data_IF_074153639996
#
_entry.id   IF_074153639996
#
_cell.length_a   1.000
_cell.length_b   1.000
_cell.length_c   1.000
_cell.angle_alpha   90.00
_cell.angle_beta   90.00
_cell.angle_gamma   90.00
#
_symmetry.space_group_name_H-M   'P 1'
#
loop_
_entity.id
_entity.type
_entity.pdbx_description
1 polymer ?
#
# COMPACT_ATOMS: atom_id res chain seq x y z
N UNK A 1 34.49 14.38 -6.91
CA UNK A 1 35.35 13.76 -6.07
C UNK A 1 35.10 11.86 -5.51
N UNK A 2 34.66 11.28 -6.67
CA UNK A 2 34.42 9.82 -5.88
C UNK A 2 36.00 8.96 -5.68
N UNK A 3 35.57 8.45 -4.59
CA UNK A 3 36.52 7.35 -4.63
C UNK A 3 36.21 6.03 -5.11
N UNK A 4 36.64 5.65 -5.83
CA UNK A 4 36.32 3.80 -6.08
C UNK A 4 38.12 3.04 -5.63
N UNK A 5 37.20 2.13 -5.00
CA UNK A 5 37.64 1.10 -4.14
C UNK A 5 37.66 -0.07 -4.91
N UNK A 6 39.23 -0.75 -5.53
CA UNK A 6 39.10 -1.67 -6.17
C UNK A 6 39.84 -3.03 -5.47
N UNK A 7 38.63 -3.81 -5.07
CA UNK A 7 39.31 -4.91 -4.82
C UNK A 7 39.93 -5.80 -5.51
N UNK A 8 41.47 -6.09 -5.56
CA UNK A 8 42.01 -7.40 -6.65
C UNK A 8 41.91 -8.27 -5.33
N UNK A 9 41.52 -9.48 -6.01
CA UNK A 9 41.79 -10.42 -5.12
C UNK A 9 42.35 -11.76 -5.97
N UNK A 10 43.54 -11.90 -5.39
CA UNK A 10 44.59 -12.57 -5.55
C UNK A 10 44.35 -14.04 -5.09
N UNK A 11 44.35 -15.50 -5.67
CA UNK A 11 44.17 -16.36 -4.87
C UNK A 11 45.56 -17.29 -5.67
N UNK A 12 46.27 -17.87 -4.74
CA UNK A 12 47.82 -18.62 -4.78
C UNK A 12 47.14 -20.00 -5.58
N UNK A 13 47.96 -20.52 -6.88
CA UNK A 13 47.96 -21.45 -6.91
C UNK A 13 48.64 -22.33 -6.81
N UNK A 14 48.81 -23.62 -6.54
CA UNK A 14 49.55 -24.51 -5.83
C UNK A 14 49.32 -26.41 -6.70
N UNK A 15 49.95 -26.54 -7.33
CA UNK A 15 50.74 -27.73 -7.21
C UNK A 15 51.08 -28.55 -8.31
N UNK A 16 53.06 -28.79 -8.44
CA UNK A 16 53.13 -29.96 -8.95
C UNK A 16 53.76 -30.12 -10.59
N UNK A 17 54.53 -30.40 -11.07
CA UNK A 17 55.86 -30.99 -11.82
C UNK A 17 55.17 -31.28 -13.32
N UNK A 18 56.54 -32.20 -14.62
CA UNK A 18 56.90 -31.58 -14.66
C UNK A 18 57.06 -32.22 -16.20
N UNK A 19 58.08 -31.30 -17.23
CA UNK A 19 57.94 -32.37 -18.68
C UNK A 19 57.12 -30.82 -19.47
N UNK A 20 58.27 -30.84 -20.80
CA UNK A 20 58.05 -30.76 -22.60
C UNK A 20 57.65 -29.22 -22.74
N UNK A 21 58.85 -28.57 -23.79
CA UNK A 21 58.81 -27.65 -24.47
C UNK A 21 57.63 -26.97 -25.24
N UNK A 22 57.73 -25.49 -25.21
CA UNK A 22 57.34 -24.45 -26.83
C UNK A 22 55.85 -24.96 -27.52
N UNK A 23 54.77 -24.00 -27.28
CA UNK A 23 54.54 -22.84 -28.08
C UNK A 23 54.17 -21.83 -27.68
N UNK A 24 54.20 -20.45 -27.92
CA UNK A 24 53.47 -19.66 -27.03
C UNK A 24 52.72 -19.18 -28.07
N UNK A 25 51.32 -19.78 -27.56
CA UNK A 25 50.13 -18.84 -28.11
C UNK A 25 49.45 -18.24 -27.54
N UNK A 26 49.46 -16.25 -27.82
CA UNK A 26 48.82 -15.96 -27.45
C UNK A 26 46.95 -15.70 -27.11
N UNK A 27 46.99 -15.74 -25.74
CA UNK A 27 45.41 -15.57 -25.87
C UNK A 27 44.78 -14.45 -26.50
N UNK A 28 44.07 -14.54 -27.35
CA UNK A 28 43.30 -13.36 -27.96
C UNK A 28 42.34 -13.25 -27.16
N UNK A 29 42.38 -12.17 -26.16
CA UNK A 29 40.98 -11.23 -25.24
C UNK A 29 39.88 -10.97 -26.09
N UNK A 30 38.66 -12.32 -25.94
CA UNK A 30 37.37 -11.67 -26.58
C UNK A 30 36.94 -10.29 -25.71
N UNK A 31 37.01 -9.52 -26.17
CA UNK A 31 36.09 -8.39 -25.67
C UNK A 31 34.78 -8.71 -25.16
N UNK A 32 34.08 -9.28 -23.98
CA UNK A 32 32.91 -9.31 -23.51
C UNK A 32 32.51 -7.90 -24.01
N UNK A 33 31.20 -7.37 -24.42
CA UNK A 33 30.78 -6.41 -24.61
C UNK A 33 29.98 -6.33 -23.08
N UNK A 34 30.40 -6.08 -21.94
CA UNK A 34 29.23 -5.84 -20.72
C UNK A 34 28.54 -5.30 -20.98
N UNK A 35 27.23 -5.77 -21.29
CA UNK A 35 25.71 -5.38 -21.29
C UNK A 35 25.73 -4.86 -19.78
N UNK A 36 25.60 -3.35 -19.76
CA UNK A 36 25.71 -2.42 -18.38
C UNK A 36 24.32 -2.75 -18.10
N UNK A 37 23.68 -3.77 -17.51
CA UNK A 37 22.14 -4.18 -17.41
C UNK A 37 21.57 -2.88 -16.19
N UNK A 38 21.52 -1.91 -16.72
CA UNK A 38 21.03 -0.35 -15.75
C UNK A 38 19.50 -0.94 -15.50
N UNK A 39 19.72 -1.63 -14.27
CA UNK A 39 18.44 -2.07 -13.07
C UNK A 39 17.54 -0.30 -13.18
N UNK A 40 16.53 -0.46 -13.40
CA UNK A 40 15.43 0.54 -13.08
C UNK A 40 15.54 1.13 -12.05
N UNK A 41 16.34 2.25 -11.29
CA UNK A 41 16.54 2.80 -10.07
C UNK A 41 14.91 2.48 -9.37
N UNK A 42 15.09 1.58 -8.07
CA UNK A 42 13.83 1.51 -7.22
C UNK A 42 13.87 2.92 -6.29
N UNK A 43 12.63 3.23 -6.39
CA UNK A 43 12.09 4.11 -5.34
C UNK A 43 12.94 5.27 -4.85
N UNK A 44 12.23 6.68 -5.56
CA UNK A 44 12.92 8.45 -5.51
C UNK A 44 11.51 8.61 -4.52
N UNK A 45 10.76 7.94 -4.11
CA UNK A 45 10.02 8.37 -3.23
C UNK A 45 9.46 8.40 -1.85
N UNK A 46 11.31 7.90 -1.28
CA UNK A 46 11.30 7.96 0.22
C UNK A 46 11.62 9.29 1.30
N UNK A 47 12.41 10.24 0.02
CA UNK A 47 13.59 11.08 0.34
C UNK A 47 12.90 12.75 0.66
N UNK A 48 11.92 12.79 1.37
CA UNK A 48 11.69 14.53 1.96
C UNK A 48 10.54 14.45 2.90
N UNK A 49 11.11 13.96 4.26
CA UNK A 49 10.61 13.87 5.32
C UNK A 49 11.24 14.57 6.35
N UNK A 50 10.58 15.81 6.62
CA UNK A 50 11.29 16.59 7.11
C UNK A 50 11.31 16.70 9.03
N UNK A 51 12.01 17.02 9.72
CA UNK A 51 12.24 16.81 11.25
C UNK A 51 10.96 17.72 11.79
N UNK A 52 10.85 16.70 13.33
CA UNK A 52 10.33 16.91 14.38
C UNK A 52 10.38 15.81 15.24
N UNK A 53 11.90 16.13 16.45
CA UNK A 53 11.78 15.05 17.07
C UNK A 53 10.79 15.18 18.33
N UNK A 54 10.31 13.70 18.69
CA UNK A 54 10.69 12.70 19.70
C UNK A 54 10.53 11.63 20.37
N UNK A 55 9.46 10.87 19.78
CA UNK A 55 8.99 9.50 19.91
C UNK A 55 8.32 8.82 18.55
N UNK A 56 7.12 9.73 17.78
CA UNK A 56 6.74 9.46 16.85
C UNK A 56 7.80 9.26 15.61
N UNK A 57 8.78 9.96 15.44
CA UNK A 57 10.00 9.53 14.39
C UNK A 57 10.09 8.50 14.63
N UNK A 58 10.34 8.06 15.47
CA UNK A 58 10.96 6.36 16.05
C UNK A 58 10.57 5.60 15.41
N UNK A 59 9.03 5.62 15.65
CA UNK A 59 7.87 4.32 15.27
C UNK A 59 8.10 4.84 13.92
N UNK A 60 7.23 5.39 13.25
CA UNK A 60 7.50 5.85 12.40
C UNK A 60 8.27 5.52 10.96
N UNK A 61 9.61 5.69 11.78
CA UNK A 61 10.82 5.13 10.79
C UNK A 61 11.04 3.70 11.14
N UNK A 62 10.32 3.07 12.15
CA UNK A 62 11.01 1.46 12.02
C UNK A 62 9.44 0.59 11.83
N UNK A 63 8.71 1.52 11.53
CA UNK A 63 7.52 1.27 10.55
C UNK A 63 7.49 0.84 9.44
N UNK A 64 8.29 2.21 8.45
CA UNK A 64 8.80 2.11 7.27
C UNK A 64 9.99 0.99 6.83
N UNK A 65 11.11 0.85 8.06
CA UNK A 65 12.06 -0.05 8.06
C UNK A 65 11.77 -1.30 7.84
N UNK A 66 10.55 -1.98 8.67
CA UNK A 66 9.68 -3.26 9.28
C UNK A 66 9.06 -3.79 7.61
N UNK A 67 8.52 -2.30 7.21
CA UNK A 67 7.73 -2.76 5.83
C UNK A 67 8.25 -2.75 4.63
N UNK A 68 9.67 -2.48 4.99
CA UNK A 68 11.21 -2.92 3.57
C UNK A 68 11.40 -3.84 3.73
N UNK A 69 12.05 -4.81 5.20
CA UNK A 69 12.50 -6.01 5.55
C UNK A 69 11.45 -7.42 5.63
N UNK A 70 10.32 -6.97 6.23
CA UNK A 70 9.38 -7.74 6.71
C UNK A 70 8.15 -7.67 6.38
N UNK A 71 7.33 -7.46 5.07
CA UNK A 71 5.89 -7.35 4.67
C UNK A 71 5.28 -8.72 4.64
N UNK A 72 5.50 -9.93 5.38
CA UNK A 72 4.75 -10.66 5.60
C UNK A 72 2.77 -10.12 6.19
N UNK A 73 2.79 -10.65 5.67
CA UNK A 73 0.75 -10.68 6.17
C UNK A 73 1.14 -11.17 7.87
N UNK A 74 0.43 -10.27 8.61
CA UNK A 74 0.52 -10.65 9.75
C UNK A 74 1.77 -10.72 10.59
N UNK A 75 2.66 -9.95 10.52
CA UNK A 75 4.15 -9.53 10.83
C UNK A 75 3.68 -8.78 12.60
N UNK A 76 4.33 -9.68 13.73
CA UNK A 76 3.96 -9.18 15.19
C UNK A 76 4.72 -7.91 15.18
N UNK A 77 5.79 -7.60 14.04
CA UNK A 77 6.30 -6.67 14.35
C UNK A 77 5.78 -5.46 13.71
N UNK A 78 5.18 -5.36 12.64
CA UNK A 78 4.78 -4.70 12.23
C UNK A 78 3.28 -4.05 12.78
N UNK A 79 2.74 -4.88 13.57
CA UNK A 79 1.36 -4.85 14.33
C UNK A 79 1.65 -4.32 15.55
N UNK A 80 2.99 -4.44 16.54
CA UNK A 80 3.19 -4.04 17.68
C UNK A 80 3.35 -2.13 17.45
N UNK A 81 4.38 -2.17 16.13
CA UNK A 81 4.55 -0.75 16.13
C UNK A 81 3.45 0.16 15.21
N UNK A 82 2.52 -0.59 14.65
CA UNK A 82 0.95 0.20 14.87
C UNK A 82 0.38 0.19 15.55
N UNK A 83 0.35 -0.63 17.07
CA UNK A 83 -0.54 -0.04 17.82
C UNK A 83 0.40 1.13 19.28
N UNK A 84 1.66 0.99 19.07
CA UNK A 84 2.31 1.60 19.98
C UNK A 84 2.16 3.56 18.74
N UNK A 85 1.76 3.53 17.50
CA UNK A 85 1.57 4.73 16.72
C UNK A 85 -0.17 5.20 17.27
N UNK A 86 -0.56 4.03 17.00
CA UNK A 86 -1.98 4.23 17.71
C UNK A 86 -2.52 5.15 18.86
N UNK A 87 -1.33 4.68 19.90
CA UNK A 87 -1.42 4.57 21.75
C UNK A 87 -0.61 5.79 21.70
N UNK A 88 0.42 6.73 20.77
CA UNK A 88 1.28 7.49 20.93
C UNK A 88 0.41 9.07 21.18
N UNK A 89 -0.55 9.49 20.73
CA UNK A 89 -1.12 10.63 20.74
C UNK A 89 -0.93 11.44 19.48
N UNK A 90 -0.42 10.97 18.74
CA UNK A 90 0.74 11.91 17.87
C UNK A 90 0.07 11.96 16.51
N UNK A 91 -0.69 11.39 16.46
CA UNK A 91 -2.14 11.29 14.91
C UNK A 91 -2.57 12.60 14.92
N UNK A 92 -2.88 12.81 13.80
CA UNK A 92 -4.69 13.38 13.88
C UNK A 92 -5.53 13.04 14.41
N UNK A 93 -5.99 13.89 15.27
CA UNK A 93 -7.72 13.57 16.58
C UNK A 93 -8.52 13.48 15.74
N UNK A 94 -8.84 14.37 14.88
CA UNK A 94 -10.21 14.04 13.97
C UNK A 94 -10.18 13.73 12.71
N UNK A 95 -9.31 12.89 11.94
CA UNK A 95 -9.14 12.67 10.90
C UNK A 95 -9.83 12.64 9.64
N UNK A 96 -11.18 12.15 9.94
CA UNK A 96 -12.36 12.62 8.79
C UNK A 96 -12.87 14.32 8.45
N UNK A 97 -12.49 15.21 9.60
CA UNK A 97 -12.12 16.36 9.29
C UNK A 97 -10.98 17.19 8.80
N UNK A 98 -9.98 16.76 9.36
CA UNK A 98 -8.62 16.80 8.67
C UNK A 98 -8.46 16.98 7.04
N UNK A 99 -8.20 18.12 5.99
CA UNK A 99 -8.30 18.35 5.06
C UNK A 99 -6.76 17.32 4.12
N UNK A 100 -6.15 16.30 5.74
CA UNK A 100 -4.77 15.72 4.95
C UNK A 100 -5.62 14.38 4.71
N UNK A 101 -6.31 13.82 4.97
CA UNK A 101 -7.02 12.68 4.70
C UNK A 101 -7.75 12.32 3.04
N UNK A 102 -7.93 13.92 2.43
CA UNK A 102 -8.51 13.92 1.11
C UNK A 102 -7.38 13.31 0.18
N UNK A 103 -7.33 12.48 -1.00
CA UNK A 103 -7.06 12.12 -1.75
C UNK A 103 -6.17 10.80 -2.52
N UNK A 104 -5.60 10.38 -3.21
CA UNK A 104 -4.97 9.09 -3.38
C UNK A 104 -4.01 8.84 -2.26
N UNK A 105 -4.54 7.22 -1.75
CA UNK A 105 -3.76 6.21 -0.71
C UNK A 105 -3.31 5.18 -1.23
N UNK A 106 -1.83 5.20 -1.14
CA UNK A 106 -0.96 3.84 -1.69
C UNK A 106 -1.05 2.90 -0.78
N UNK A 107 -1.87 1.29 -1.26
CA UNK A 107 -1.39 0.58 0.29
C UNK A 107 -0.18 -0.40 0.36
N UNK A 108 0.33 0.41 1.47
CA UNK A 108 1.77 -0.39 1.69
C UNK A 108 1.52 -2.12 2.40
N UNK A 109 0.86 -2.17 2.62
CA UNK A 109 0.65 -3.60 3.77
C UNK A 109 -1.03 -3.26 4.55
N UNK A 110 -1.43 -4.74 4.26
CA UNK A 110 -2.54 -5.50 5.07
C UNK A 110 -2.55 -6.47 5.83
N UNK A 111 -2.85 -7.13 6.71
CA UNK A 111 -3.18 -8.26 7.56
C UNK A 111 -3.72 -9.14 6.61
N UNK A 112 -4.29 -9.09 5.35
CA UNK A 112 -4.98 -9.93 4.79
C UNK A 112 -4.40 -10.45 3.58
N UNK A 113 -3.53 -12.10 3.54
CA UNK A 113 -2.60 -12.65 2.13
C UNK A 113 -3.44 -12.27 1.28
N UNK A 114 -4.52 -12.36 0.94
CA UNK A 114 -5.63 -12.27 -0.60
C UNK A 114 -5.60 -10.94 -0.80
N UNK A 115 -5.29 -10.27 -0.30
CA UNK A 115 -5.32 -8.49 -0.50
C UNK A 115 -3.92 -8.08 -0.69
N UNK A 116 -3.03 -8.66 -0.22
CA UNK A 116 -1.92 -8.44 0.26
C UNK A 116 -1.32 -7.16 -1.11
N UNK A 117 -0.78 -6.11 -0.39
CA UNK A 117 -0.13 -5.23 -1.61
C UNK A 117 1.08 -6.06 -2.33
N UNK A 118 1.63 -5.39 -3.44
CA UNK A 118 2.77 -5.57 -4.29
C UNK A 118 3.89 -5.53 -3.48
N UNK A 119 4.53 -5.17 -2.66
CA UNK A 119 5.94 -5.53 -1.57
C UNK A 119 5.56 -6.90 -1.47
N UNK A 120 3.97 -7.00 -0.57
CA UNK A 120 4.27 -7.96 0.29
C UNK A 120 3.91 -9.36 -0.59
N UNK A 121 3.20 -9.15 -1.92
CA UNK A 121 3.32 -10.07 -3.03
C UNK A 121 4.70 -10.82 -3.46
N UNK A 122 5.55 -9.34 -3.60
CA UNK A 122 6.78 -9.62 -4.10
C UNK A 122 7.86 -10.65 -3.27
N UNK A 123 7.29 -10.42 -1.95
CA UNK A 123 8.15 -11.40 -0.72
C UNK A 123 7.24 -13.08 -1.06
N UNK A 124 6.29 -13.35 -1.34
CA UNK A 124 5.36 -14.37 -1.76
C UNK A 124 5.59 -14.99 -3.24
N UNK A 125 6.73 -13.92 -3.69
CA UNK A 125 6.60 -14.69 -5.55
C UNK A 125 5.70 -14.30 -6.34
N UNK A 126 4.81 -13.56 -5.98
CA UNK A 126 3.55 -13.11 -6.96
C UNK A 126 3.91 -11.93 -7.75
N UNK A 127 3.60 -11.37 -8.74
CA UNK A 127 3.56 -10.41 -9.65
C UNK A 127 2.66 -8.94 -9.20
N UNK A 128 3.63 -7.62 -9.19
CA UNK A 128 2.51 -7.10 -8.40
C UNK A 128 1.82 -6.08 -9.43
N UNK A 129 0.37 -5.90 -8.41
CA UNK A 129 -0.51 -4.65 -9.03
C UNK A 129 -0.71 -3.69 -7.80
N UNK A 130 -0.50 -2.35 -8.31
CA UNK A 130 -0.70 -1.33 -7.70
C UNK A 130 -1.94 -1.10 -6.24
N UNK A 131 -2.17 -0.62 -5.27
CA UNK A 131 -3.68 -1.11 -5.23
C UNK A 131 -3.79 0.41 -4.07
N UNK A 132 -4.68 0.86 -4.43
CA UNK A 132 -4.93 2.31 -3.93
C UNK A 132 -6.19 2.51 -3.37
N UNK A 133 -6.55 3.54 -2.38
CA UNK A 133 -7.37 3.89 -1.91
C UNK A 133 -7.60 5.64 -2.33
N UNK A 134 -9.01 5.71 -2.97
CA UNK A 134 -8.89 7.19 -3.30
C UNK A 134 -10.21 7.94 -2.28
N UNK A 135 -9.64 8.72 -1.38
CA UNK A 135 -10.59 9.47 -0.57
C UNK A 135 -10.63 10.50 -1.04
N UNK A 136 -12.19 10.75 -0.90
CA UNK A 136 -12.90 12.10 -1.51
C UNK A 136 -14.04 12.28 -0.70
N UNK A 137 -13.48 12.91 0.38
CA UNK A 137 -14.95 13.62 1.52
C UNK A 137 -15.50 14.52 0.97
N UNK A 138 -14.42 15.37 0.15
CA UNK A 138 -15.13 16.86 -0.23
C UNK A 138 -15.55 17.77 0.35
N UNK A 139 -15.98 18.88 -0.13
CA UNK A 139 -17.12 19.69 0.58
C UNK A 139 -18.15 19.73 0.09
N UNK A 140 -18.74 20.76 0.01
CA UNK A 140 -20.04 20.51 0.08
C UNK A 140 -21.17 20.09 -1.13
N UNK A 141 -20.37 20.38 -2.02
CA UNK A 141 -20.58 20.19 -3.38
C UNK A 141 -20.71 19.22 -4.22
N UNK A 142 -20.35 17.68 -3.43
CA UNK A 142 -20.59 16.88 -3.75
C UNK A 142 -20.73 15.87 -2.78
N UNK A 143 -20.96 14.65 -2.74
CA UNK A 143 -20.98 13.38 -2.39
C UNK A 143 -19.90 12.90 -1.51
N UNK A 144 -19.57 12.81 -0.46
CA UNK A 144 -18.59 11.77 0.03
C UNK A 144 -18.50 10.44 -0.46
N UNK A 145 -17.25 10.22 -0.91
CA UNK A 145 -16.90 8.64 -1.95
C UNK A 145 -15.82 7.95 -1.27
N UNK A 146 -15.45 7.00 -1.43
CA UNK A 146 -13.86 5.89 -1.27
C UNK A 146 -14.22 4.98 -2.67
N UNK A 147 -12.94 5.41 -2.93
CA UNK A 147 -12.83 4.44 -4.50
C UNK A 147 -11.69 3.52 -3.78
N UNK A 148 -11.77 1.90 -4.08
CA UNK A 148 -10.95 1.43 -4.37
C UNK A 148 -10.30 1.30 -5.88
N UNK A 149 -9.06 1.06 -5.91
CA UNK A 149 -8.25 1.07 -7.46
C UNK A 149 -7.58 -0.27 -7.46
N UNK A 150 -7.40 -1.36 -8.11
CA UNK A 150 -6.33 -1.98 -8.45
C UNK A 150 -6.27 -1.58 -9.99
N UNK A 151 -4.56 -1.28 -10.20
CA UNK A 151 -3.93 -1.29 -11.36
C UNK A 151 -3.31 -1.98 -11.27
N UNK A 152 -3.51 -2.74 -12.95
CA UNK A 152 -2.54 -4.20 -13.36
C UNK A 152 -1.69 -3.47 -14.74
N UNK A 153 -0.82 -2.19 -14.37
CA UNK A 153 0.39 -1.68 -14.97
C UNK A 153 -0.33 -1.67 -16.15
N UNK A 154 0.46 -1.78 -17.47
CA UNK A 154 -0.21 -1.27 -19.19
C UNK A 154 -1.87 -1.76 -19.45
N UNK A 155 -1.94 -3.07 -17.97
CA UNK A 155 -3.42 -3.61 -18.38
C UNK A 155 -4.73 -2.77 -18.18
N UNK A 156 -4.48 -1.52 -17.32
CA UNK A 156 -5.28 -0.56 -16.77
C UNK A 156 -5.41 -0.83 -15.40
N UNK A 157 -6.86 -0.20 -15.20
CA UNK A 157 -7.22 -0.17 -13.61
C UNK A 157 -8.64 -0.96 -13.44
N UNK A 158 -9.01 -1.30 -12.40
CA UNK A 158 -10.23 -1.38 -11.95
C UNK A 158 -10.46 -0.72 -10.44
N UNK A 159 -11.69 0.02 -10.86
CA UNK A 159 -12.10 0.78 -10.19
C UNK A 159 -13.68 0.28 -8.90
N UNK A 160 -13.63 0.05 -7.69
CA UNK A 160 -14.84 0.38 -7.30
C UNK A 160 -15.25 1.29 -6.15
N UNK A 161 -15.86 1.70 -6.73
CA UNK A 161 -16.40 3.29 -6.19
C UNK A 161 -17.56 2.84 -4.69
N UNK A 162 -17.18 3.70 -3.94
CA UNK A 162 -18.36 3.37 -2.63
C UNK A 162 -18.76 5.16 -2.37
N UNK A 163 -20.42 5.42 -2.21
CA UNK A 163 -20.80 6.54 -1.77
C UNK A 163 -20.46 6.40 -0.08
N UNK A 164 -19.64 7.28 0.19
CA UNK A 164 -19.50 7.46 1.75
C UNK A 164 -19.94 7.87 2.72
N UNK A 165 -19.93 7.52 4.24
CA UNK A 165 -20.91 8.67 5.01
C UNK A 165 -19.98 8.46 6.43
N UNK A 166 -19.76 9.96 7.08
CA UNK A 166 -19.22 10.39 8.08
C UNK A 166 -20.34 10.57 9.09
N UNK A 167 -19.60 11.37 10.99
CA UNK A 167 -20.65 12.23 11.51
C UNK A 167 -20.80 13.32 11.08
N UNK A 168 -20.01 14.05 10.50
CA UNK A 168 -20.36 15.25 9.83
C UNK A 168 -20.73 16.08 8.63
N UNK A 169 -20.70 14.33 7.67
CA UNK A 169 -21.38 14.72 6.26
C UNK A 169 -22.04 13.22 6.20
N UNK A 170 -22.96 12.98 6.85
CA UNK A 170 -24.02 11.28 6.67
C UNK A 170 -24.35 11.47 5.44
N UNK A 171 -24.11 10.40 4.69
CA UNK A 171 -25.45 10.04 3.63
C UNK A 171 -26.76 9.70 3.87
N UNK A 172 -27.41 10.65 2.91
CA UNK A 172 -29.00 10.48 3.62
C UNK A 172 -29.59 9.00 2.97
N UNK A 173 -30.62 8.53 4.02
CA UNK A 173 -30.97 7.23 4.19
C UNK A 173 -29.79 6.22 4.36
N UNK A 174 -28.91 6.45 4.53
CA UNK A 174 -27.57 5.57 4.57
C UNK A 174 -27.63 4.57 5.97
N UNK A 175 -28.28 3.46 6.21
CA UNK A 175 -28.41 3.04 7.09
C UNK A 175 -27.19 1.86 7.42
N UNK A 176 -26.23 1.93 8.82
CA UNK A 176 -25.16 1.58 9.15
C UNK A 176 -25.19 0.11 9.14
N UNK A 177 -24.37 -0.98 8.85
CA UNK A 177 -24.64 -2.73 8.71
C UNK A 177 -25.14 -3.08 9.56
N UNK A 178 -26.19 -4.22 10.17
CA UNK A 178 -26.01 -4.16 11.65
C UNK A 178 -26.00 -6.01 11.88
N UNK A 179 -26.07 -6.96 10.74
CA UNK A 179 -25.68 -8.16 10.77
C UNK A 179 -23.76 -7.97 10.74
N UNK A 180 -23.56 -9.62 11.26
CA UNK A 180 -22.05 -9.94 11.05
C UNK A 180 -22.00 -10.91 9.34
N UNK A 181 -23.36 -10.82 8.93
CA UNK A 181 -22.68 -11.76 7.22
C UNK A 181 -23.84 -12.43 7.06
N UNK A 182 -23.92 -13.21 5.33
CA UNK A 182 -25.18 -14.31 5.45
C UNK A 182 -24.55 -15.07 6.25
N UNK A 183 -25.36 -16.01 6.96
CA UNK A 183 -24.96 -17.58 7.08
C UNK A 183 -24.31 -18.08 6.31
N UNK A 184 -22.50 -19.20 6.86
CA UNK A 184 -21.91 -19.54 5.71
C UNK A 184 -20.72 -18.56 5.89
N UNK A 185 -20.17 -17.23 5.73
CA UNK A 185 -19.08 -16.87 6.06
C UNK A 185 -18.51 -16.56 4.97
N UNK A 186 -19.08 -16.59 3.68
CA UNK A 186 -18.84 -16.76 2.31
C UNK A 186 -17.94 -15.72 1.83
N UNK A 187 -18.64 -14.65 2.58
CA UNK A 187 -17.34 -12.96 2.39
C UNK A 187 -16.71 -12.46 3.80
N UNK A 188 -16.20 -13.37 3.90
CA UNK A 188 -15.64 -13.07 6.13
C UNK A 188 -16.88 -12.73 6.70
N UNK A 189 -16.67 -12.48 8.24
CA UNK A 189 -17.33 -11.89 9.23
C UNK A 189 -17.15 -10.37 9.18
N UNK A 190 -18.31 -9.58 9.38
CA UNK A 190 -18.06 -8.35 9.39
C UNK A 190 -18.47 -7.69 10.89
N UNK A 191 -17.46 -6.96 11.19
CA UNK A 191 -17.62 -6.31 12.91
C UNK A 191 -18.44 -5.01 12.32
N UNK A 192 -19.50 -4.88 13.80
CA UNK A 192 -20.95 -3.92 13.81
C UNK A 192 -20.26 -3.07 14.83
N UNK A 193 -19.08 -2.87 15.26
CA UNK A 193 -18.94 -1.80 16.33
C UNK A 193 -18.83 -0.60 15.90
N UNK A 194 -19.35 0.24 16.94
CA UNK A 194 -19.12 1.45 16.58
C UNK A 194 -17.90 2.03 16.88
N UNK A 195 -17.45 3.23 16.51
CA UNK A 195 -16.23 4.14 16.38
C UNK A 195 -15.73 3.87 17.76
N UNK A 196 -13.96 3.72 17.75
CA UNK A 196 -13.39 3.61 19.36
C UNK A 196 -13.27 5.32 19.19
N UNK A 197 -13.26 6.13 18.49
CA UNK A 197 -12.86 7.89 18.63
C UNK A 197 -14.15 8.37 18.21
N UNK A 198 -14.77 9.81 17.98
CA UNK A 198 -15.47 10.43 17.13
C UNK A 198 -14.36 10.85 15.85
N UNK A 199 -15.08 10.65 14.61
CA UNK A 199 -14.35 11.63 13.42
C UNK A 199 -13.51 10.66 12.86
N UNK A 200 -13.08 9.73 12.97
CA UNK A 200 -12.32 8.36 12.32
C UNK A 200 -13.05 7.50 11.50
N UNK A 201 -14.39 6.97 11.69
CA UNK A 201 -15.31 6.60 10.43
C UNK A 201 -15.27 6.90 9.53
N UNK A 202 -15.19 6.19 8.37
CA UNK A 202 -15.71 6.46 7.34
C UNK A 202 -16.74 4.84 7.20
N UNK A 203 -17.79 5.52 7.16
CA UNK A 203 -19.19 4.39 6.35
C UNK A 203 -19.18 4.15 5.29
N UNK A 204 -19.33 2.94 4.52
CA UNK A 204 -19.74 3.33 3.08
C UNK A 204 -20.48 2.01 2.65
N UNK A 205 -20.96 2.39 1.40
CA UNK A 205 -21.45 1.69 0.48
C UNK A 205 -21.39 1.07 -1.02
N UNK A 206 -20.97 -0.07 -1.56
CA UNK A 206 -20.82 0.24 -2.68
C UNK A 206 -21.73 0.24 -4.30
N UNK A 207 -21.32 0.89 -5.08
CA UNK A 207 -22.36 1.65 -5.96
C UNK A 207 -22.14 0.98 -7.20
N UNK A 208 -20.66 1.40 -7.63
CA UNK A 208 -20.42 0.96 -9.35
C UNK A 208 -18.98 0.47 -9.11
N UNK A 209 -18.88 -0.48 -9.71
CA UNK A 209 -17.54 -1.18 -10.36
C UNK A 209 -17.35 -0.78 -11.47
N UNK A 210 -16.18 -0.62 -12.41
CA UNK A 210 -15.82 -0.25 -13.85
C UNK A 210 -14.01 -0.79 -13.81
N UNK A 211 -14.23 -1.51 -14.69
CA UNK A 211 -12.02 -1.30 -15.73
C UNK A 211 -12.07 -0.32 -16.18
N UNK A 212 -10.93 0.32 -16.66
CA UNK A 212 -10.75 1.06 -17.55
C UNK A 212 -9.56 0.55 -18.19
N UNK A 213 -9.48 0.20 -19.45
CA UNK A 213 -8.11 -0.07 -20.10
C UNK A 213 -7.33 1.02 -20.21
N UNK A 214 -6.00 0.82 -20.33
CA UNK A 214 -5.35 2.02 -21.03
C UNK A 214 -5.56 2.18 -22.73
N UNK A 215 -6.31 1.26 -22.95
CA UNK A 215 -6.34 0.38 -24.80
C UNK A 215 -7.36 1.33 -25.74
N UNK A 216 -8.17 1.35 -24.69
CA UNK A 216 -9.78 1.55 -25.30
C UNK A 216 -10.43 2.75 -24.66
N UNK A 217 -10.90 3.37 -25.21
CA UNK A 217 -11.41 4.72 -24.60
C UNK A 217 -12.60 4.98 -23.85
N UNK A 218 -13.20 3.66 -23.61
CA UNK A 218 -14.44 3.38 -22.82
C UNK A 218 -14.26 2.42 -21.82
N UNK A 219 -15.09 2.51 -20.25
CA UNK A 219 -14.98 2.00 -19.40
C UNK A 219 -16.21 0.45 -19.40
N UNK A 220 -15.74 -0.44 -19.13
CA UNK A 220 -16.64 -1.40 -18.81
C UNK A 220 -16.89 -1.68 -17.44
N UNK A 221 -18.05 -1.86 -17.59
CA UNK A 221 -18.85 -1.95 -16.29
C UNK A 221 -18.67 -3.21 -15.72
N UNK A 222 -18.13 -3.56 -14.14
CA UNK A 222 -17.55 -5.23 -13.71
C UNK A 222 -19.27 -4.94 -13.26
N UNK A 223 -19.58 -6.39 -13.74
CA UNK A 223 -21.23 -6.59 -13.30
C UNK A 223 -20.94 -7.47 -11.73
N UNK A 224 -20.98 -6.42 -10.96
CA UNK A 224 -21.52 -6.62 -9.82
C UNK A 224 -22.94 -5.63 -9.02
N UNK A 225 -23.99 -6.96 -9.03
CA UNK A 225 -25.12 -6.34 -8.79
C UNK A 225 -25.16 -5.89 -7.38
N UNK A 226 -24.53 -4.73 -6.77
CA UNK A 226 -24.35 -4.36 -5.82
C UNK A 226 -25.70 -4.06 -5.23
N UNK A 227 -26.93 -3.61 -5.71
CA UNK A 227 -28.46 -3.76 -4.99
C UNK A 227 -28.65 -4.87 -4.71
N UNK A 228 -28.39 -6.44 -5.51
CA UNK A 228 -28.97 -7.50 -4.62
C UNK A 228 -28.00 -8.04 -3.15
N UNK A 229 -27.14 -7.31 -3.15
CA UNK A 229 -26.22 -7.55 -1.95
C UNK A 229 -26.64 -7.21 -0.61
N UNK A 230 -27.83 -6.32 -0.45
CA UNK A 230 -27.96 -5.65 0.45
C UNK A 230 -27.14 -5.02 1.54
N UNK A 231 -26.72 -5.70 2.63
CA UNK A 231 -25.82 -4.89 3.77
C UNK A 231 -24.61 -5.52 3.31
N UNK A 232 -24.45 -6.56 2.86
CA UNK A 232 -23.09 -6.86 2.57
C UNK A 232 -21.78 -5.67 1.36
N UNK A 233 -23.12 -5.25 0.48
CA UNK A 233 -21.95 -4.22 -0.16
C UNK A 233 -21.93 -2.92 1.01
N UNK A 234 -22.40 -2.81 2.49
CA UNK A 234 -22.03 -2.10 3.12
C UNK A 234 -20.64 -2.16 3.97
N UNK A 235 -19.59 -1.71 4.45
CA UNK A 235 -18.84 -1.28 5.64
C UNK A 235 -18.04 -0.24 6.05
N UNK A 236 -17.22 -0.72 6.81
CA UNK A 236 -16.95 0.54 7.26
C UNK A 236 -14.89 0.37 7.39
N UNK A 237 -14.33 1.87 7.49
CA UNK A 237 -13.32 1.94 7.98
C UNK A 237 -12.60 2.92 8.51
N UNK A 238 -11.88 2.85 9.76
CA UNK A 238 -12.05 3.71 10.74
C UNK A 238 -10.23 3.97 10.55
N UNK A 239 -10.14 5.30 10.13
CA UNK A 239 -8.32 5.94 10.40
C UNK A 239 -8.14 6.30 11.64
N UNK A 240 -8.03 5.42 12.13
CA UNK A 240 -6.77 5.34 13.30
C UNK A 240 -5.75 5.94 13.82
N UNK A 241 -4.90 6.17 12.63
CA UNK A 241 -3.88 7.21 13.17
C UNK A 241 -3.63 7.78 11.46
N UNK A 242 -3.35 9.18 11.33
CA UNK A 242 -2.75 10.14 10.11
C UNK A 242 -2.25 10.44 10.57
N UNK A 243 -1.42 10.80 10.01
CA UNK A 243 0.27 11.31 10.43
C UNK A 243 0.34 13.06 10.08
N UNK A 244 0.65 13.66 11.09
CA UNK A 244 0.56 15.57 10.94
C UNK A 244 1.28 15.73 9.65
N UNK A 245 1.85 15.21 8.68
CA UNK A 245 2.30 15.56 7.66
C UNK A 245 1.30 14.89 6.60
N UNK A 246 0.11 14.37 6.74
CA UNK A 246 -0.62 13.95 5.93
C UNK A 246 -0.12 12.56 4.85
N UNK A 247 1.21 11.68 4.82
CA UNK A 247 1.54 11.15 4.27
C UNK A 247 1.52 9.50 4.60
N UNK A 248 1.04 9.64 5.79
CA UNK A 248 1.32 7.82 6.12
C UNK A 248 -0.17 8.18 7.05
N UNK A 249 -1.15 7.02 6.62
CA UNK A 249 -2.36 6.24 7.64
C UNK A 249 -2.19 4.98 7.65
N UNK A 250 -3.05 4.64 8.97
CA UNK A 250 -3.42 3.52 9.49
C UNK A 250 -4.52 3.41 9.57
N UNK A 251 -5.50 2.78 8.81
CA UNK A 251 -6.74 2.04 9.10
C UNK A 251 -7.22 0.47 9.62
N UNK A 252 -8.16 0.73 10.29
CA UNK A 252 -8.94 -0.80 10.76
C UNK A 252 -10.10 -0.33 9.97
N UNK A 253 -10.85 -2.04 9.21
CA UNK A 253 -11.26 -2.24 8.29
C UNK A 253 -12.40 -3.23 9.30
N UNK A 254 -13.92 -2.97 8.84
CA UNK A 254 -14.83 -4.56 9.54
C UNK A 254 -14.68 -5.57 9.28
N UNK A 255 -13.55 -5.91 8.54
CA UNK A 255 -13.49 -7.26 8.32
C UNK A 255 -12.20 -8.13 9.26
N UNK A 256 -12.06 -7.25 10.35
CA UNK A 256 -10.62 -7.37 11.17
C UNK A 256 -9.37 -6.52 10.50
N UNK A 257 -9.36 -6.07 9.24
CA UNK A 257 -8.27 -6.08 8.50
C UNK A 257 -7.88 -4.53 8.46
N UNK A 258 -6.11 -4.54 9.21
CA UNK A 258 -4.92 -3.11 9.44
C UNK A 258 -4.48 -3.20 7.82
N UNK A 259 -4.90 -1.96 7.43
CA UNK A 259 -4.35 -1.07 6.31
C UNK A 259 -3.24 -0.03 6.87
N UNK A 260 -2.15 0.20 6.31
CA UNK A 260 -0.82 0.84 5.80
C UNK A 260 -0.77 1.55 4.82
N UNK A 261 -1.10 2.82 4.71
CA UNK A 261 -1.24 3.50 3.63
C UNK A 261 -0.23 4.71 3.20
N UNK A 262 0.24 4.89 2.37
CA UNK A 262 0.80 6.12 2.15
C UNK A 262 -0.05 7.27 1.03
N UNK A 263 0.30 8.46 1.43
CA UNK A 263 -0.25 9.53 0.32
C UNK A 263 0.81 9.24 -1.26
N UNK A 264 -0.30 8.74 -1.81
CA UNK A 264 -0.06 9.29 -3.38
C UNK A 264 0.37 10.18 -3.91
N UNK A 265 0.71 11.18 -3.34
CA UNK A 265 1.06 12.61 -4.34
C UNK A 265 1.70 12.52 -5.00
N UNK A 266 1.19 13.16 -6.64
CA UNK A 266 1.69 12.94 -7.62
C UNK A 266 3.07 14.05 -7.27
N UNK A 267 4.61 14.12 -7.71
CA UNK A 267 5.86 14.37 -7.81
C UNK A 267 5.62 15.80 -8.32
N UNK A 268 6.08 16.44 -6.59
CA UNK A 268 5.90 18.24 -7.03
C UNK A 268 6.34 18.33 -8.24
N UNK A 269 6.03 19.24 -8.78
CA UNK A 269 6.24 19.96 -10.63
C UNK A 269 7.35 20.93 -10.60
#
# INVERSE_FOLDING_TARGET
PMASVRLRSCIPSGQNSPFVKHNVVTPRCMRSHGATLRLPRPLAFFNRWGNNPSATIKELSALQQALKEDPLPASSTILNLVDALESSNTGIKDPTRSPLIEGRWRLLYNTKESTASPVQRAATGTKGLSIFQDILLGDASALPRVVNVVEFGSLGKLEVEAQASTTDRPLEGFIPRSGAGLPFGILGVSSTQPPDKPHTRIDFQFSRAAFKSSKIPFQVPYPVPFRLLGDERKGWIDTTYLARDGRLRIARGNKGTVFILAKDDPPAS
#
